data_IF_248576218105
#
_entry.id   IF_248576218105
#
_cell.length_a   1.000
_cell.length_b   1.000
_cell.length_c   1.000
_cell.angle_alpha   90.00
_cell.angle_beta   90.00
_cell.angle_gamma   90.00
#
_symmetry.space_group_name_H-M   'P 1'
#
loop_
_entity.id
_entity.type
_entity.pdbx_description
1 polymer ?
#
# COMPACT_ATOMS: atom_id res chain seq x y z
N UNK A 1 18.75 -4.75 -6.15
CA UNK A 1 18.94 -3.66 -5.66
C UNK A 1 18.20 -2.97 -4.58
N UNK A 2 18.29 -2.12 -3.85
CA UNK A 2 17.47 -1.73 -2.82
C UNK A 2 16.96 -0.64 -3.14
N UNK A 3 15.84 -1.19 -2.91
CA UNK A 3 14.22 -0.23 -3.10
C UNK A 3 14.20 0.80 -2.50
N UNK A 4 14.15 0.24 -1.23
CA UNK A 4 13.70 1.12 0.12
C UNK A 4 14.92 0.84 1.13
N UNK A 5 15.71 1.79 1.68
CA UNK A 5 16.50 1.68 3.02
C UNK A 5 16.40 2.44 3.96
N UNK A 6 15.64 1.98 5.24
CA UNK A 6 16.29 3.43 6.24
C UNK A 6 17.14 2.52 7.24
N UNK A 7 17.42 3.42 7.74
CA UNK A 7 18.59 3.04 9.27
C UNK A 7 18.54 4.23 10.44
N UNK A 8 17.94 3.47 11.34
CA UNK A 8 17.56 4.20 12.58
C UNK A 8 16.67 5.79 12.65
N UNK A 9 15.55 5.43 12.15
CA UNK A 9 14.56 5.90 12.19
C UNK A 9 13.82 6.60 13.16
N UNK A 10 14.15 8.20 13.62
CA UNK A 10 13.30 8.58 14.86
C UNK A 10 12.12 9.39 14.54
N UNK A 11 11.13 9.72 14.90
CA UNK A 11 10.29 10.62 14.59
C UNK A 11 8.75 10.88 15.61
N UNK A 12 9.13 12.33 16.04
CA UNK A 12 8.26 12.57 16.78
C UNK A 12 7.13 13.92 16.03
N UNK A 13 5.91 13.81 16.40
CA UNK A 13 4.97 14.62 15.94
C UNK A 13 4.84 15.78 17.32
N UNK A 14 4.84 17.16 17.23
CA UNK A 14 5.52 17.73 18.38
C UNK A 14 6.06 16.70 19.51
N UNK A 15 5.44 16.63 21.16
CA UNK A 15 6.19 16.24 22.33
C UNK A 15 6.19 14.73 22.04
N UNK A 16 5.50 14.40 21.07
CA UNK A 16 4.70 12.30 21.45
C UNK A 16 6.22 12.17 19.99
N UNK A 17 6.67 11.13 20.68
CA UNK A 17 7.30 10.19 20.49
C UNK A 17 6.61 9.02 19.31
N UNK A 18 6.67 9.21 17.96
CA UNK A 18 5.80 8.11 17.03
C UNK A 18 6.62 6.93 16.72
N UNK A 19 8.12 7.44 16.32
CA UNK A 19 8.63 6.15 15.57
C UNK A 19 9.98 6.11 16.57
N UNK A 20 10.65 5.09 16.58
CA UNK A 20 11.94 4.64 17.38
C UNK A 20 12.47 3.76 16.81
N UNK A 21 13.59 4.07 16.62
CA UNK A 21 14.89 3.40 16.02
C UNK A 21 14.13 2.63 14.89
N UNK A 22 13.34 2.92 13.71
CA UNK A 22 12.82 2.19 12.80
C UNK A 22 14.03 1.80 11.64
N UNK A 23 14.54 0.70 11.49
CA UNK A 23 15.49 -0.11 10.75
C UNK A 23 14.88 -0.89 9.68
N UNK A 24 14.84 -0.75 8.07
CA UNK A 24 14.10 -1.33 7.58
C UNK A 24 14.86 -1.18 5.74
N UNK A 25 14.86 -2.79 5.44
CA UNK A 25 15.04 -2.49 3.89
C UNK A 25 14.26 -3.44 3.24
N UNK A 26 13.86 -3.15 1.75
CA UNK A 26 13.28 -3.64 1.06
C UNK A 26 14.12 -4.03 -0.34
N UNK A 27 14.09 -5.02 -0.89
CA UNK A 27 14.79 -5.38 -2.27
C UNK A 27 14.16 -5.33 -3.72
N UNK A 28 14.41 -5.21 -4.32
CA UNK A 28 14.11 -5.32 -5.84
C UNK A 28 12.56 -6.55 -5.93
N UNK A 29 11.47 -6.29 -6.01
CA UNK A 29 10.78 -7.32 -6.12
C UNK A 29 10.16 -8.41 -5.15
N UNK A 30 10.59 -7.85 -4.13
CA UNK A 30 10.25 -7.99 -2.47
C UNK A 30 8.65 -7.81 -2.03
N UNK A 31 7.93 -8.67 -1.23
CA UNK A 31 7.05 -8.20 -1.02
C UNK A 31 7.20 -8.01 0.61
N UNK A 32 7.24 -7.15 1.15
CA UNK A 32 7.52 -7.14 2.64
C UNK A 32 5.67 -6.61 3.56
N UNK A 33 5.32 -7.48 3.84
CA UNK A 33 4.10 -7.04 5.30
C UNK A 33 4.93 -6.46 6.43
N UNK A 34 4.11 -5.58 6.73
CA UNK A 34 4.41 -4.50 7.83
C UNK A 34 3.04 -4.85 8.74
N UNK A 35 2.98 -5.34 9.95
CA UNK A 35 1.61 -5.62 10.77
C UNK A 35 2.29 -4.85 12.11
N UNK A 36 0.93 -4.45 12.76
CA UNK A 36 0.58 -4.05 13.99
C UNK A 36 -0.42 -3.71 14.58
N UNK A 37 -0.91 -3.42 15.69
CA UNK A 37 -1.93 -2.61 16.31
C UNK A 37 -2.36 -1.63 15.70
N UNK A 38 -3.66 -0.48 15.69
CA UNK A 38 -4.30 0.09 15.26
C UNK A 38 -3.53 1.63 16.13
N UNK A 39 -2.25 2.48 15.64
CA UNK A 39 -1.50 3.42 17.13
C UNK A 39 -0.25 2.32 16.81
N UNK A 40 0.31 1.72 16.27
CA UNK A 40 1.57 1.18 16.31
C UNK A 40 2.72 2.53 15.21
N UNK A 41 2.27 3.12 14.78
CA UNK A 41 2.77 4.00 14.05
C UNK A 41 3.16 3.63 12.36
N UNK A 42 2.54 2.58 11.51
CA UNK A 42 2.48 2.07 10.42
C UNK A 42 1.89 3.59 9.13
N UNK A 43 0.76 4.08 9.39
CA UNK A 43 0.49 5.30 8.61
C UNK A 43 1.53 6.71 8.67
N UNK A 44 2.23 6.56 9.86
CA UNK A 44 3.62 7.55 9.79
C UNK A 44 4.93 7.59 9.06
N UNK A 45 4.68 6.24 9.29
CA UNK A 45 5.81 5.57 8.52
C UNK A 45 5.54 5.62 7.11
N UNK A 46 4.38 4.88 6.99
CA UNK A 46 3.89 5.30 5.00
C UNK A 46 4.09 6.32 4.88
N UNK A 47 3.53 7.44 5.63
CA UNK A 47 3.72 9.39 5.41
C UNK A 47 5.18 9.60 4.84
N UNK A 48 6.09 9.34 6.11
CA UNK A 48 7.63 9.45 6.24
C UNK A 48 7.95 8.78 5.00
N UNK A 49 7.62 7.78 4.20
CA UNK A 49 8.29 7.09 3.08
C UNK A 49 7.98 8.00 2.01
N UNK A 50 6.82 8.19 1.68
CA UNK A 50 5.88 8.96 0.38
C UNK A 50 6.42 10.57 0.94
N UNK A 51 7.14 11.32 1.89
CA UNK A 51 7.51 12.82 2.25
C UNK A 51 6.54 13.26 2.27
N UNK A 52 5.07 12.57 2.84
CA UNK A 52 3.74 13.83 3.25
C UNK A 52 3.91 14.03 4.54
N UNK A 53 4.36 14.02 5.33
CA UNK A 53 4.49 14.40 6.99
C UNK A 53 4.12 15.45 7.14
N UNK A 54 3.14 15.69 8.17
CA UNK A 54 2.52 16.53 8.67
C UNK A 54 3.88 17.74 9.39
N UNK A 55 3.63 18.88 8.77
CA UNK A 55 4.38 20.45 8.88
C UNK A 55 4.99 19.78 10.42
N UNK A 56 3.95 19.86 11.54
CA UNK A 56 4.78 19.79 13.17
C UNK A 56 5.62 18.22 13.08
N UNK A 57 5.97 17.05 12.39
CA UNK A 57 6.76 16.11 12.45
C UNK A 57 8.47 16.69 12.73
N UNK A 58 8.81 15.75 13.67
CA UNK A 58 10.68 16.21 12.90
C UNK A 58 11.04 14.88 13.22
N UNK A 59 11.77 14.79 12.58
CA UNK A 59 12.92 13.13 12.49
C UNK A 59 13.83 13.38 12.27
N UNK A 60 14.80 12.63 12.86
CA UNK A 60 16.43 11.89 12.53
C UNK A 60 16.83 10.27 12.03
N UNK A 61 17.52 10.52 11.20
CA UNK A 61 17.70 8.89 10.66
C UNK A 61 19.06 8.83 9.91
N UNK A 62 19.83 7.69 10.21
CA UNK A 62 21.13 7.37 9.60
C UNK A 62 21.26 7.31 8.13
N UNK A 63 20.22 6.76 7.72
CA UNK A 63 19.99 6.20 6.35
C UNK A 63 18.28 6.84 5.72
N UNK A 64 18.43 7.29 4.33
CA UNK A 64 16.91 7.03 4.11
C UNK A 64 17.11 7.09 2.32
N UNK A 65 17.29 5.51 1.73
CA UNK A 65 16.87 5.68 -0.23
C UNK A 65 15.99 5.09 -0.48
N UNK A 66 15.43 6.04 -1.40
CA UNK A 66 14.04 5.46 -1.76
C UNK A 66 14.31 5.29 -3.52
N UNK A 67 13.49 4.45 -4.10
CA UNK A 67 13.77 4.70 -5.67
C UNK A 67 12.59 5.93 -5.95
N UNK A 68 12.73 6.82 -6.82
CA UNK A 68 12.08 7.88 -7.40
C UNK A 68 10.64 7.55 -7.70
N UNK A 69 9.95 6.29 -7.84
CA UNK A 69 9.03 6.17 -8.49
C UNK A 69 7.95 4.91 -7.75
N UNK A 70 7.50 5.64 -6.56
CA UNK A 70 6.73 4.96 -5.11
C UNK A 70 5.29 5.74 -6.04
N UNK A 71 4.20 4.31 -5.88
CA UNK A 71 2.88 4.42 -5.83
C UNK A 71 2.75 4.15 -4.63
N UNK A 72 0.85 4.62 -3.69
CA UNK A 72 0.68 4.43 -2.68
C UNK A 72 -1.02 4.35 -3.38
N UNK A 73 -1.47 3.46 -2.23
CA UNK A 73 -3.00 3.14 -1.96
C UNK A 73 -2.92 3.08 -0.33
N UNK A 74 -4.34 4.21 -0.18
CA UNK A 74 -4.38 4.68 1.26
C UNK A 74 -5.62 3.50 1.76
N UNK A 75 -5.78 3.16 3.07
CA UNK A 75 -6.54 2.44 3.69
C UNK A 75 -8.15 3.01 2.97
N UNK A 76 -8.67 3.93 2.64
CA UNK A 76 -10.45 4.45 2.08
C UNK A 76 -10.02 4.72 0.54
N UNK A 77 -10.11 3.50 -0.40
CA UNK A 77 -10.37 4.06 -1.50
C UNK A 77 -11.76 5.08 -1.83
N UNK A 78 -12.22 4.51 -1.13
CA UNK A 78 -13.82 5.58 -1.27
C UNK A 78 -13.74 7.21 -1.04
N UNK A 79 -12.63 7.41 -0.33
CA UNK A 79 -12.32 9.01 -0.05
C UNK A 79 -10.75 9.06 -0.86
N UNK A 80 -10.33 8.42 -1.89
CA UNK A 80 -9.40 8.89 -2.72
C UNK A 80 -10.22 9.34 -3.82
N UNK A 81 -10.97 9.06 -4.14
CA UNK A 81 -11.89 9.36 -5.48
C UNK A 81 -13.10 10.82 -5.35
N UNK A 82 -12.55 12.12 -6.07
CA UNK A 82 -13.26 12.88 -5.99
C UNK A 82 -15.03 12.28 -6.31
N UNK A 83 -15.68 12.34 -5.75
CA UNK A 83 -17.51 12.24 -5.90
C UNK A 83 -18.03 12.92 -7.09
N UNK A 84 -17.17 14.16 -7.64
CA UNK A 84 -18.31 15.30 -8.08
C UNK A 84 -17.28 15.34 -9.50
N UNK A 85 -16.41 14.62 -9.81
CA UNK A 85 -15.25 14.32 -11.28
C UNK A 85 -15.64 12.84 -11.71
N UNK A 86 -15.85 12.85 -12.92
CA UNK A 86 -15.68 11.67 -13.67
C UNK A 86 -14.28 11.16 -13.67
N UNK A 87 -14.38 9.94 -13.18
CA UNK A 87 -13.38 9.04 -13.09
C UNK A 87 -12.12 9.35 -14.47
N UNK A 88 -12.54 9.28 -15.82
CA UNK A 88 -11.43 9.68 -16.71
C UNK A 88 -10.42 11.03 -16.45
N UNK A 89 -11.07 11.55 -16.05
CA UNK A 89 -11.05 13.06 -15.89
C UNK A 89 -9.86 12.77 -14.43
N UNK A 90 -10.65 12.51 -13.23
CA UNK A 90 -9.15 12.10 -12.59
C UNK A 90 -7.79 11.73 -12.55
N UNK A 91 -8.00 10.28 -13.70
CA UNK A 91 -7.14 9.84 -14.07
C UNK A 91 -6.10 10.08 -14.68
N UNK A 92 -6.82 11.38 -15.61
CA UNK A 92 -5.90 11.72 -17.04
C UNK A 92 -4.93 13.24 -16.25
N UNK A 93 -5.92 13.75 -15.04
CA UNK A 93 -4.97 14.77 -13.60
C UNK A 93 -4.05 13.65 -13.34
N UNK A 94 -3.71 12.48 -12.90
CA UNK A 94 -2.92 11.97 -12.44
C UNK A 94 -1.60 11.82 -13.52
N UNK A 95 -1.99 10.71 -14.68
CA UNK A 95 -1.31 10.77 -15.61
C UNK A 95 -0.43 12.19 -16.09
N UNK A 96 -1.20 13.29 -16.18
CA UNK A 96 -0.60 14.20 -16.85
C UNK A 96 0.56 14.90 -15.63
N UNK A 97 0.46 14.65 -14.65
CA UNK A 97 1.12 14.75 -13.53
C UNK A 97 2.23 14.01 -13.46
N UNK A 98 2.38 12.76 -13.50
CA UNK A 98 3.80 11.85 -14.03
C UNK A 98 4.66 12.42 -15.25
N UNK A 99 3.59 12.75 -16.44
CA UNK A 99 4.26 12.91 -17.73
C UNK A 99 4.59 14.17 -18.26
N UNK A 100 3.52 15.08 -17.93
CA UNK A 100 3.89 16.25 -18.09
C UNK A 100 3.10 16.82 -19.33
N UNK A 101 2.70 16.01 -19.96
CA UNK A 101 1.28 16.15 -21.37
C UNK A 101 0.58 15.47 -20.90
N UNK A 102 -0.75 15.68 -22.35
CA UNK A 102 -1.72 15.51 -22.57
C UNK A 102 -1.78 14.07 -23.34
N UNK A 103 -0.74 13.61 -24.48
CA UNK A 103 -0.62 12.58 -25.06
C UNK A 103 -0.51 11.17 -24.72
N UNK A 104 -1.74 10.38 -25.34
CA UNK A 104 -1.94 9.53 -24.92
C UNK A 104 -2.13 9.10 -23.46
N UNK A 105 -2.94 9.39 -23.06
CA UNK A 105 -3.37 9.67 -21.24
C UNK A 105 -4.56 8.04 -21.39
N UNK A 106 -5.36 8.27 -22.77
CA UNK A 106 -6.10 7.73 -22.70
C UNK A 106 -5.95 6.07 -23.06
N UNK A 107 -5.16 5.77 -24.49
CA UNK A 107 -4.50 4.59 -24.27
C UNK A 107 -3.87 4.06 -23.21
N UNK A 108 -2.93 4.71 -21.94
CA UNK A 108 -2.49 3.98 -20.98
C UNK A 108 -3.36 3.69 -20.08
N UNK A 109 -4.26 4.75 -19.82
CA UNK A 109 -5.69 4.30 -18.62
C UNK A 109 -5.98 3.21 -19.28
N UNK A 110 -6.65 2.98 -20.84
CA UNK A 110 -7.42 1.72 -21.37
C UNK A 110 -6.28 0.47 -20.98
N UNK A 111 -5.24 0.50 -21.48
CA UNK A 111 -4.18 -0.41 -21.33
C UNK A 111 -4.40 -1.15 -19.77
N UNK A 112 -4.50 -0.43 -18.52
CA UNK A 112 -4.45 -0.64 -17.43
C UNK A 112 -6.02 -1.02 -16.73
N UNK A 113 -6.84 -1.15 -17.47
CA UNK A 113 -8.18 -1.63 -17.11
C UNK A 113 -8.29 -3.16 -17.07
N UNK A 114 -7.54 -3.41 -17.97
CA UNK A 114 -7.55 -5.07 -17.98
C UNK A 114 -6.79 -5.83 -16.98
N UNK A 115 -5.38 -4.90 -16.68
CA UNK A 115 -4.69 -5.40 -15.76
C UNK A 115 -5.22 -4.82 -14.36
N UNK A 116 -5.90 -4.29 -14.34
CA UNK A 116 -6.73 -4.06 -12.74
C UNK A 116 -8.02 -4.83 -12.96
N UNK A 117 -8.27 -5.75 -14.04
CA UNK A 117 -9.97 -6.77 -13.75
C UNK A 117 -10.81 -6.03 -14.30
N UNK A 118 -10.66 -4.50 -14.59
CA UNK A 118 -11.70 -4.08 -14.99
C UNK A 118 -12.61 -4.10 -16.68
N UNK A 119 -13.34 -4.22 -16.72
CA UNK A 119 -14.03 -4.72 -18.33
C UNK A 119 -13.82 -3.32 -19.02
N UNK A 120 -13.04 -3.09 -20.07
CA UNK A 120 -12.72 -1.94 -20.73
C UNK A 120 -14.28 -1.23 -21.80
N UNK A 121 -15.41 -2.42 -21.84
CA UNK A 121 -16.23 -2.17 -22.63
C UNK A 121 -17.27 -1.56 -21.66
N UNK A 122 -17.22 -1.28 -20.56
CA UNK A 122 -17.91 -0.19 -19.47
C UNK A 122 -17.71 0.90 -19.53
N UNK A 123 -17.19 1.95 -20.36
CA UNK A 123 -16.98 2.89 -19.94
C UNK A 123 -17.01 3.11 -18.54
N UNK A 124 -15.76 2.90 -17.96
CA UNK A 124 -15.51 3.19 -16.66
C UNK A 124 -15.00 4.59 -16.44
N UNK A 125 -14.69 5.17 -17.64
CA UNK A 125 -14.19 6.62 -17.76
C UNK A 125 -14.74 7.95 -17.82
N UNK A 126 -16.52 7.92 -18.16
CA UNK A 126 -17.58 8.44 -18.01
C UNK A 126 -18.45 8.19 -16.94
N UNK A 127 -18.00 7.25 -15.90
CA UNK A 127 -18.50 6.80 -14.37
C UNK A 127 -17.99 8.34 -13.74
N UNK A 128 -19.13 8.52 -12.88
CA UNK A 128 -18.70 8.86 -11.57
C UNK A 128 -18.24 8.01 -10.81
N UNK A 129 -17.65 8.29 -9.15
CA UNK A 129 -17.15 7.43 -8.19
C UNK A 129 -18.53 6.65 -7.48
N UNK A 130 -19.65 7.24 -7.67
CA UNK A 130 -20.98 7.02 -6.61
C UNK A 130 -21.84 5.55 -8.02
N UNK A 131 -21.43 5.92 -9.07
CA UNK A 131 -21.99 4.77 -10.24
C UNK A 131 -20.92 3.15 -10.19
N UNK A 132 -20.40 3.19 -9.39
CA UNK A 132 -19.07 2.29 -9.37
C UNK A 132 -19.66 1.24 -8.14
N UNK A 133 -19.08 -0.01 -8.29
CA UNK A 133 -19.11 -0.82 -7.00
C UNK A 133 -18.19 -0.56 -6.22
N UNK A 134 -17.82 -0.83 -4.54
CA UNK A 134 -16.44 -1.08 -3.68
C UNK A 134 -15.71 -1.35 -4.34
N UNK A 135 -16.10 -2.49 -5.49
CA UNK A 135 -14.55 -3.17 -5.74
C UNK A 135 -14.52 -2.54 -7.08
N UNK A 136 -14.83 -2.14 -7.55
CA UNK A 136 -14.85 -1.26 -9.11
C UNK A 136 -13.91 -0.26 -8.37
N UNK A 137 -14.25 0.63 -7.88
CA UNK A 137 -13.36 1.93 -6.80
C UNK A 137 -12.40 1.35 -6.71
N UNK A 138 -11.95 0.83 -5.37
CA UNK A 138 -10.95 0.06 -5.42
C UNK A 138 -9.99 -0.17 -6.28
N UNK A 139 -10.33 -0.61 -7.85
CA UNK A 139 -9.69 -1.34 -8.67
C UNK A 139 -8.78 -0.04 -9.58
N UNK A 140 -9.71 1.37 -9.42
CA UNK A 140 -9.63 2.37 -9.99
C UNK A 140 -8.35 3.10 -9.39
N UNK A 141 -8.47 2.96 -7.71
CA UNK A 141 -7.17 3.41 -6.94
C UNK A 141 -5.81 2.90 -7.19
N UNK A 142 -6.11 1.74 -7.36
CA UNK A 142 -4.92 1.15 -8.28
C UNK A 142 -4.43 1.52 -8.81
N UNK A 143 -5.41 1.47 -10.10
CA UNK A 143 -4.95 1.33 -11.35
C UNK A 143 -4.31 2.91 -11.01
N UNK A 144 -5.18 4.52 -10.77
CA UNK A 144 -4.30 5.48 -10.31
C UNK A 144 -2.95 5.43 -10.25
N UNK A 145 -2.46 4.39 -8.84
CA UNK A 145 -0.93 4.06 -8.38
C UNK A 145 -0.23 3.69 -9.25
N UNK A 146 -0.69 3.07 -10.44
CA UNK A 146 -0.18 2.03 -11.69
C UNK A 146 0.24 3.05 -12.72
N UNK A 147 -0.35 4.43 -12.52
CA UNK A 147 0.00 5.32 -13.54
C UNK A 147 1.46 5.91 -14.15
N UNK A 148 1.40 6.31 -13.09
CA UNK A 148 3.69 6.82 -12.93
C UNK A 148 4.50 5.27 -13.42
N UNK A 149 3.82 3.96 -13.67
CA UNK A 149 4.88 2.71 -13.39
C UNK A 149 6.21 2.66 -12.20
N UNK A 150 5.04 2.65 -10.70
CA UNK A 150 6.13 2.67 -9.99
C UNK A 150 6.59 1.28 -10.15
N UNK A 151 8.03 1.33 -9.15
CA UNK A 151 8.72 0.05 -9.23
C UNK A 151 8.98 -0.01 -7.78
N UNK A 152 8.04 0.52 -7.01
CA UNK A 152 8.03 0.34 -5.69
C UNK A 152 6.15 0.57 -5.28
N UNK A 153 5.36 -0.15 -4.59
CA UNK A 153 4.13 0.00 -4.39
C UNK A 153 3.78 0.09 -2.75
N UNK A 154 2.96 1.28 -2.21
CA UNK A 154 2.91 0.99 -0.84
C UNK A 154 0.82 0.50 -0.86
N UNK A 155 0.66 -0.81 -0.12
CA UNK A 155 -0.36 -0.80 0.40
C UNK A 155 -0.96 -0.46 1.62
N UNK A 156 -1.46 0.66 1.75
CA UNK A 156 -1.84 0.77 3.28
C UNK A 156 -3.39 0.20 3.86
N UNK A 157 -3.44 -0.63 4.18
CA UNK A 157 -4.51 -1.29 5.18
C UNK A 157 -5.37 -1.56 4.07
N UNK A 158 -5.45 -1.94 2.58
CA UNK A 158 -6.43 -1.97 1.58
C UNK A 158 -7.21 -3.48 1.40
N UNK A 159 -6.72 -4.59 2.82
CA UNK A 159 -8.09 -5.55 2.96
C UNK A 159 -8.86 -5.50 4.28
N UNK A 160 -8.52 -3.86 4.98
CA UNK A 160 -9.49 -3.54 6.46
C UNK A 160 -11.22 -3.50 5.56
N UNK A 161 -11.70 -3.96 6.30
CA UNK A 161 -13.34 -4.32 5.95
C UNK A 161 -13.87 -5.21 5.33
N UNK A 162 -13.18 -6.09 4.51
CA UNK A 162 -13.03 -7.05 3.71
C UNK A 162 -13.60 -8.81 3.94
N UNK A 163 -14.58 -9.29 3.80
CA UNK A 163 -14.42 -10.82 4.09
C UNK A 163 -13.80 -11.15 3.68
N UNK A 164 -13.49 -12.69 4.01
CA UNK A 164 -12.67 -13.80 3.79
C UNK A 164 -11.81 -13.80 2.48
N UNK A 165 -13.20 -14.03 1.83
CA UNK A 165 -13.47 -14.31 0.36
C UNK A 165 -12.25 -13.30 -0.85
N UNK A 166 -12.91 -12.07 -0.63
CA UNK A 166 -12.53 -10.62 -0.71
C UNK A 166 -11.13 -10.71 -0.94
N UNK A 167 -10.82 -10.80 0.70
CA UNK A 167 -9.46 -10.63 1.07
C UNK A 167 -8.00 -11.57 0.03
N UNK A 168 -8.99 -12.42 -0.33
CA UNK A 168 -8.03 -14.22 -1.18
C UNK A 168 -7.62 -13.36 -2.46
N UNK A 169 -8.82 -12.86 -2.91
CA UNK A 169 -9.20 -11.95 -4.40
C UNK A 169 -8.19 -11.23 -4.38
N UNK A 170 -7.89 -10.04 -3.52
CA UNK A 170 -7.29 -9.00 -3.35
C UNK A 170 -5.53 -9.48 -3.07
N UNK A 171 -5.15 -10.17 -2.31
CA UNK A 171 -3.95 -11.00 -2.34
C UNK A 171 -3.35 -11.59 -3.80
N UNK A 172 -4.57 -12.55 -3.96
CA UNK A 172 -4.25 -12.93 -5.26
C UNK A 172 -4.11 -11.84 -6.75
N UNK A 173 -4.97 -10.87 -6.38
CA UNK A 173 -4.80 -9.78 -7.50
C UNK A 173 -3.38 -8.81 -7.39
N UNK A 174 -2.75 -8.36 -6.26
CA UNK A 174 -1.72 -7.91 -6.08
C UNK A 174 -0.57 -9.38 -6.33
N UNK A 175 -0.40 -10.30 -6.36
CA UNK A 175 0.52 -11.32 -6.63
C UNK A 175 0.81 -11.21 -8.26
N UNK A 176 -0.71 -11.23 -9.16
CA UNK A 176 -0.53 -10.80 -10.44
C UNK A 176 0.07 -9.40 -10.41
N UNK A 177 -0.28 -8.65 -10.15
CA UNK A 177 0.37 -6.92 -9.98
C UNK A 177 2.18 -7.51 -10.06
N UNK A 178 2.29 -8.05 -8.92
CA UNK A 178 3.92 -8.01 -8.90
C UNK A 178 4.75 -8.52 -10.02
N UNK A 179 3.66 -9.33 -10.45
CA UNK A 179 4.71 -10.79 -11.31
C UNK A 179 4.90 -9.98 -12.77
N UNK A 180 3.43 -9.22 -12.80
CA UNK A 180 3.50 -8.01 -14.39
C UNK A 180 4.42 -7.46 -14.21
N UNK A 181 4.13 -6.52 -13.26
CA UNK A 181 5.09 -4.95 -13.35
C UNK A 181 6.33 -5.24 -12.90
N UNK A 182 6.99 -6.27 -12.08
CA UNK A 182 8.17 -6.13 -11.52
C UNK A 182 8.47 -5.53 -10.24
N UNK A 183 6.78 -5.16 -9.59
CA UNK A 183 7.05 -4.47 -8.65
C UNK A 183 7.37 -5.04 -7.50
N UNK A 184 8.20 -4.16 -6.39
CA UNK A 184 8.06 -4.56 -4.96
C UNK A 184 7.32 -4.11 -4.15
N UNK A 185 6.37 -4.55 -2.99
CA UNK A 185 5.53 -4.10 -2.06
C UNK A 185 5.84 -3.84 -0.73
N UNK A 186 5.35 -2.57 -0.13
CA UNK A 186 4.95 -3.00 1.25
C UNK A 186 3.94 -2.92 1.37
N UNK A 187 3.46 -3.96 2.07
CA UNK A 187 1.76 -4.62 2.24
C UNK A 187 1.72 -3.96 3.91
N UNK A 188 0.66 -3.36 3.92
CA UNK A 188 0.42 -3.22 5.86
C UNK A 188 -0.87 -3.47 6.22
N UNK A 189 -1.34 -4.42 7.16
CA UNK A 189 -2.45 -5.07 7.35
C UNK A 189 -2.17 -5.03 8.97
N UNK A 190 -3.07 -4.97 10.02
CA UNK A 190 -3.41 -5.71 10.96
C UNK A 190 -3.93 -7.26 11.01
N UNK A 191 -3.98 -8.19 9.81
CA UNK A 191 -4.38 -9.50 9.41
C UNK A 191 -3.40 -10.04 8.85
N UNK A 192 -2.47 -10.47 10.04
CA UNK A 192 -1.42 -11.92 9.69
C UNK A 192 -1.75 -13.02 8.84
N UNK A 193 -2.95 -13.40 8.43
CA UNK A 193 -3.32 -14.20 7.60
C UNK A 193 -3.47 -14.13 6.42
N UNK A 194 -3.32 -12.91 5.82
CA UNK A 194 -3.40 -11.83 4.50
C UNK A 194 -1.99 -12.14 4.00
N UNK A 195 -0.62 -11.86 4.32
CA UNK A 195 0.38 -12.33 4.53
C UNK A 195 1.27 -13.23 4.31
N UNK A 196 0.49 -14.20 5.13
CA UNK A 196 1.48 -15.56 5.00
C UNK A 196 1.53 -16.51 4.03
N UNK A 197 1.07 -15.86 2.94
CA UNK A 197 1.51 -16.35 1.67
C UNK A 197 1.65 -16.19 0.82
N UNK A 198 1.64 -14.39 0.69
CA UNK A 198 2.37 -13.56 -0.33
C UNK A 198 3.23 -12.37 0.03
N UNK A 199 3.92 -12.42 1.68
CA UNK A 199 5.09 -11.28 1.98
C UNK A 199 6.13 -12.92 2.12
N UNK A 200 7.07 -11.81 1.48
CA UNK A 200 8.82 -13.41 1.37
C UNK A 200 9.25 -12.69 2.76
N UNK A 201 9.10 -11.41 3.56
CA UNK A 201 9.35 -11.40 4.86
C UNK A 201 8.23 -10.12 5.46
N UNK A 202 8.20 -10.57 7.10
CA UNK A 202 7.09 -9.58 7.75
C UNK A 202 7.89 -9.14 8.79
N UNK A 203 7.61 -8.03 9.15
CA UNK A 203 7.88 -6.78 10.03
C UNK A 203 6.76 -6.71 11.15
N UNK A 204 7.15 -6.87 11.96
CA UNK A 204 5.78 -6.08 13.21
C UNK A 204 5.91 -4.96 13.84
N UNK A 205 5.29 -4.10 13.78
CA UNK A 205 5.37 -2.54 14.80
C UNK A 205 4.86 -2.60 15.82
N UNK A 206 5.54 -2.54 16.96
CA UNK A 206 4.66 -2.42 18.20
C UNK A 206 4.94 -0.99 18.51
N UNK A 207 4.12 -0.09 19.54
CA UNK A 207 4.87 1.31 19.88
C UNK A 207 6.01 1.66 19.61
N UNK A 208 5.75 1.92 18.14
CA UNK A 208 6.40 2.74 17.30
C UNK A 208 8.12 2.34 16.91
N UNK A 209 8.01 0.94 17.38
CA UNK A 209 9.25 -0.09 17.21
C UNK A 209 8.86 -0.75 16.42
N UNK A 210 9.86 -2.07 14.98
CA UNK A 210 9.98 -2.98 14.55
C UNK A 210 10.83 -3.70 15.46
N UNK A 211 9.92 -4.66 15.81
CA UNK A 211 10.27 -5.65 17.34
C UNK A 211 10.59 -6.91 16.39
N UNK A 212 11.82 -7.84 17.31
CA UNK A 212 12.51 -8.90 16.41
C UNK A 212 11.71 -10.25 16.72
N UNK A 213 11.57 -11.21 16.47
CA UNK A 213 11.36 -12.59 16.54
C UNK A 213 11.02 -12.95 18.12
N UNK A 214 11.94 -12.94 19.06
CA UNK A 214 11.78 -13.14 20.44
C UNK A 214 10.42 -12.31 21.55
N UNK A 215 10.31 -10.85 21.15
CA UNK A 215 9.25 -9.91 21.65
C UNK A 215 8.31 -11.14 21.73
N UNK A 216 7.65 -10.79 23.00
CA UNK A 216 6.39 -11.53 23.53
C UNK A 216 5.34 -10.97 22.76
N UNK A 217 5.34 -9.97 22.11
CA UNK A 217 3.69 -9.40 21.18
C UNK A 217 3.55 -9.89 19.88
N UNK A 218 5.04 -9.54 19.02
CA UNK A 218 5.18 -11.25 18.12
C UNK A 218 5.10 -12.30 18.40
N UNK A 219 5.15 -13.09 19.16
CA UNK A 219 5.66 -14.40 19.77
C UNK A 219 3.37 -14.81 20.09
N UNK A 220 2.94 -13.76 20.50
CA UNK A 220 1.41 -13.85 20.66
C UNK A 220 1.02 -13.43 19.37
N UNK A 221 0.97 -12.91 18.62
CA UNK A 221 -0.03 -12.34 17.11
C UNK A 221 0.49 -13.14 16.24
N UNK A 222 1.76 -14.13 16.62
CA UNK A 222 1.78 -15.62 15.73
C UNK A 222 0.88 -16.59 15.48
N UNK A 223 0.77 -17.05 16.87
CA UNK A 223 0.68 -18.15 17.34
C UNK A 223 -1.48 -18.14 17.40
N UNK A 224 -1.62 -16.37 17.77
CA UNK A 224 -3.09 -16.62 17.37
C UNK A 224 -3.25 -16.94 15.98
N UNK A 225 -2.24 -16.68 15.36
CA UNK A 225 -2.85 -16.92 13.75
C UNK A 225 -2.88 -18.00 13.22
N UNK A 226 -1.95 -19.02 13.99
CA UNK A 226 -2.42 -20.45 13.70
C UNK A 226 -3.46 -20.75 14.14
N UNK A 227 -3.79 -20.69 15.34
CA UNK A 227 -5.03 -20.95 16.52
C UNK A 227 -6.25 -20.79 15.67
N UNK A 228 -6.88 -19.62 14.53
CA UNK A 228 -7.23 -19.41 13.76
C UNK A 228 -7.50 -19.91 12.25
N UNK A 229 -6.25 -20.46 12.19
CA UNK A 229 -5.74 -21.47 10.77
C UNK A 229 -6.65 -23.23 11.66
N UNK A 230 -6.36 -23.64 12.47
CA UNK A 230 -6.34 -24.83 12.93
C UNK A 230 -8.37 -25.00 12.65
N UNK A 231 -8.93 -24.12 13.12
CA UNK A 231 -9.95 -24.13 12.92
C UNK A 231 -11.38 -23.74 11.62
N UNK A 232 -10.58 -23.37 10.77
CA UNK A 232 -10.69 -23.10 9.43
C UNK A 232 -10.53 -24.50 8.26
N UNK A 233 -10.22 -25.30 8.96
CA UNK A 233 -10.19 -26.17 7.98
C UNK A 233 -11.13 -27.80 8.39
#
# INVERSE_FOLDING_TARGET
MDILKIKNLNLKIREKEILKNISLEIKEGEVIGLIGESGSGKTIFTKYILGILPLAAQYTQETFEVVPKVGAIFQNAFTSLNPTMKIGKQLKHLYVSHYGTQENWKEKIESLLEDVGLDKNRNFLDKYPYELSGGEQQRIVIMGALIGEPSFLIADEVTTALDVETKIEVVKFFKRLREKFKISILFITHDLSTLKNFADKIYVMYHGEIVDEDHPYRKQLFQLSQDVWRRTK
#
